data_IF_197854801858
#
_entry.id   IF_197854801858
#
_cell.length_a   1.000
_cell.length_b   1.000
_cell.length_c   1.000
_cell.angle_alpha   90.00
_cell.angle_beta   90.00
_cell.angle_gamma   90.00
#
_symmetry.space_group_name_H-M   'P 1'
#
loop_
_entity.id
_entity.type
_entity.pdbx_description
1 polymer ?
#
# COMPACT_ATOMS: atom_id res chain seq x y z
N UNK A 1 -3.63 -71.62 6.53
CA UNK A 1 -2.71 -71.19 5.65
C UNK A 1 -3.08 -69.73 4.52
N UNK A 2 -2.32 -68.71 5.23
CA UNK A 2 -0.97 -68.12 5.02
C UNK A 2 -1.50 -67.83 3.87
N UNK A 3 -1.08 -66.87 3.44
CA UNK A 3 0.07 -65.80 3.47
C UNK A 3 -0.58 -64.23 3.26
N UNK A 4 -0.19 -63.10 4.07
CA UNK A 4 -0.19 -61.68 4.33
C UNK A 4 1.40 -61.66 3.64
N UNK A 5 1.39 -60.71 2.77
CA UNK A 5 2.06 -59.81 2.05
C UNK A 5 2.57 -58.35 2.52
N UNK A 6 2.80 -58.56 3.27
CA UNK A 6 3.76 -57.40 4.34
C UNK A 6 4.63 -56.48 2.75
N UNK A 7 4.02 -55.38 2.44
CA UNK A 7 5.53 -54.52 1.44
C UNK A 7 6.39 -53.85 2.32
N UNK A 8 7.52 -53.57 2.24
CA UNK A 8 8.42 -52.91 3.15
C UNK A 8 8.62 -51.45 2.23
N UNK A 9 8.42 -50.66 3.51
CA UNK A 9 8.58 -49.04 3.61
C UNK A 9 10.01 -48.83 2.87
N UNK A 10 10.22 -47.92 1.75
CA UNK A 10 11.19 -47.58 2.06
C UNK A 10 12.08 -46.98 2.77
N UNK A 11 13.38 -46.82 3.02
CA UNK A 11 14.38 -46.37 3.76
C UNK A 11 14.58 -45.14 3.71
N UNK A 12 14.54 -44.21 5.22
CA UNK A 12 14.85 -42.56 5.12
C UNK A 12 16.30 -42.50 4.71
N UNK A 13 16.41 -41.90 3.88
CA UNK A 13 18.46 -41.41 3.43
C UNK A 13 18.50 -40.45 4.61
N UNK A 14 18.94 -40.40 5.60
CA UNK A 14 19.78 -39.40 6.24
C UNK A 14 21.03 -39.09 5.35
N UNK A 15 21.12 -38.12 5.05
CA UNK A 15 21.86 -37.43 4.61
C UNK A 15 22.43 -35.72 4.92
N UNK A 16 23.85 -35.41 5.70
CA UNK A 16 24.03 -34.44 6.68
C UNK A 16 24.98 -33.69 5.68
N UNK A 17 25.00 -32.57 5.36
CA UNK A 17 25.93 -31.87 4.75
C UNK A 17 25.44 -30.06 5.27
N UNK A 18 25.85 -30.10 5.99
CA UNK A 18 25.85 -28.34 6.94
C UNK A 18 27.38 -27.76 5.90
N UNK A 19 27.23 -26.86 4.78
CA UNK A 19 28.49 -25.88 4.72
C UNK A 19 28.65 -24.55 6.12
N UNK A 20 30.17 -24.50 6.13
CA UNK A 20 30.33 -23.59 7.28
C UNK A 20 29.83 -22.53 7.20
N UNK A 21 29.49 -21.59 8.70
CA UNK A 21 29.55 -20.53 9.31
C UNK A 21 30.23 -19.61 8.52
N UNK A 22 29.46 -18.64 7.53
CA UNK A 22 30.72 -17.57 7.45
C UNK A 22 30.58 -16.45 8.20
N UNK A 23 31.57 -16.05 8.45
CA UNK A 23 31.44 -14.83 9.71
C UNK A 23 31.20 -13.46 8.89
N UNK A 24 30.56 -12.86 9.97
CA UNK A 24 30.22 -11.35 9.26
C UNK A 24 31.29 -10.89 9.23
N UNK A 25 31.58 -9.69 8.38
CA UNK A 25 32.79 -9.07 8.28
C UNK A 25 31.73 -7.45 8.79
N UNK A 26 31.70 -6.84 9.40
CA UNK A 26 31.46 -5.54 9.64
C UNK A 26 32.07 -4.85 8.15
N UNK A 27 30.89 -4.83 7.53
CA UNK A 27 31.09 -3.47 6.01
C UNK A 27 30.84 -2.50 6.85
N UNK A 28 31.93 -1.48 7.02
CA UNK A 28 32.40 -0.19 7.54
C UNK A 28 31.36 0.73 6.97
N UNK A 29 30.38 1.75 8.15
CA UNK A 29 29.79 2.66 7.64
C UNK A 29 30.46 3.63 7.25
N UNK A 30 30.40 4.61 5.77
CA UNK A 30 30.97 5.43 6.03
C UNK A 30 30.67 6.52 5.94
N UNK A 31 31.40 7.58 6.81
CA UNK A 31 31.71 8.61 7.87
C UNK A 31 31.38 9.48 7.16
N UNK A 32 29.92 10.40 7.36
CA UNK A 32 29.35 12.03 6.80
C UNK A 32 30.04 12.98 7.04
N UNK A 33 30.30 13.80 6.05
CA UNK A 33 31.32 14.94 5.69
C UNK A 33 30.66 16.00 7.17
N UNK A 34 31.31 16.80 7.88
CA UNK A 34 30.56 17.46 8.95
C UNK A 34 30.23 18.88 7.75
N UNK A 35 28.93 19.71 8.66
CA UNK A 35 28.58 20.88 7.71
C UNK A 35 29.79 21.70 8.42
N UNK A 36 30.25 22.84 7.54
CA UNK A 36 30.71 24.68 7.82
C UNK A 36 29.62 24.85 8.26
N UNK A 37 29.51 25.07 10.00
CA UNK A 37 29.39 26.08 10.96
C UNK A 37 30.14 27.28 10.18
N UNK A 38 28.44 28.70 10.55
CA UNK A 38 28.91 29.84 10.27
C UNK A 38 30.20 30.48 11.25
N UNK A 39 31.46 31.14 10.69
CA UNK A 39 31.99 32.28 11.37
C UNK A 39 31.64 33.75 11.41
N UNK A 40 30.92 33.93 12.60
CA UNK A 40 31.15 35.57 12.74
C UNK A 40 32.61 35.95 12.80
N UNK A 41 32.65 37.36 11.71
CA UNK A 41 33.35 38.52 12.39
C UNK A 41 34.02 39.82 12.13
N UNK A 42 34.54 40.40 12.68
CA UNK A 42 33.72 41.66 13.09
C UNK A 42 33.99 43.25 12.01
N UNK A 43 33.26 44.40 12.72
CA UNK A 43 33.28 45.28 12.85
C UNK A 43 34.28 46.63 12.00
N UNK A 44 33.46 47.21 11.41
CA UNK A 44 33.18 48.80 11.03
C UNK A 44 35.45 49.17 10.91
N UNK A 45 35.35 50.15 9.80
CA UNK A 45 36.06 50.60 9.36
C UNK A 45 35.11 52.00 8.73
N UNK A 46 34.90 53.40 9.15
CA UNK A 46 34.79 54.57 8.89
C UNK A 46 35.04 54.83 7.76
N UNK A 47 34.68 55.56 6.46
CA UNK A 47 34.73 56.21 5.50
C UNK A 47 33.37 57.46 5.07
N UNK A 48 33.17 58.47 5.34
CA UNK A 48 32.04 59.39 5.14
C UNK A 48 32.53 60.48 4.30
N UNK A 49 32.78 61.80 3.51
CA UNK A 49 31.29 61.63 2.39
C UNK A 49 31.85 62.01 1.26
N UNK A 50 30.81 61.39 0.28
CA UNK A 50 30.42 62.07 -1.07
C UNK A 50 29.02 62.58 -1.24
N UNK A 51 28.86 63.83 -1.29
CA UNK A 51 27.37 64.01 -1.58
C UNK A 51 26.89 63.47 -3.07
N UNK A 52 26.26 62.54 -3.16
CA UNK A 52 25.37 62.42 -4.61
C UNK A 52 23.97 63.01 -4.16
N UNK A 53 24.00 64.02 -5.13
CA UNK A 53 22.29 64.92 -5.40
C UNK A 53 21.79 64.23 -5.74
N UNK A 54 20.62 63.99 -4.36
CA UNK A 54 19.02 63.43 -4.53
C UNK A 54 18.31 64.41 -5.46
N UNK A 55 18.09 63.70 -6.60
CA UNK A 55 17.17 64.31 -7.49
C UNK A 55 15.42 63.29 -6.95
N UNK A 56 14.96 64.15 -6.46
CA UNK A 56 13.41 63.69 -6.12
C UNK A 56 12.79 62.68 -7.09
N UNK A 57 12.35 61.57 -6.33
CA UNK A 57 11.42 60.98 -7.71
C UNK A 57 9.89 61.76 -7.94
N UNK A 58 10.24 62.23 -9.46
CA UNK A 58 8.29 62.84 -9.38
C UNK A 58 7.40 61.99 -9.09
N UNK A 59 6.45 62.55 -8.51
CA UNK A 59 5.64 61.94 -7.64
C UNK A 59 4.68 60.70 -8.92
N UNK A 60 4.88 60.03 -9.44
CA UNK A 60 4.13 58.82 -10.29
C UNK A 60 2.63 58.96 -9.71
N UNK A 61 1.94 60.13 -10.08
CA UNK A 61 0.25 60.06 -9.95
C UNK A 61 -0.48 58.65 -10.88
N UNK A 62 0.42 57.65 -10.18
CA UNK A 62 -0.62 56.17 -10.65
C UNK A 62 -1.99 56.42 -9.22
N UNK A 63 -2.37 55.80 -9.97
CA UNK A 63 -4.03 56.14 -9.24
C UNK A 63 -5.43 57.26 -8.65
N UNK A 64 -5.74 57.98 -9.51
CA UNK A 64 -6.77 58.96 -9.18
C UNK A 64 -8.03 58.38 -9.44
N UNK A 65 -8.40 57.69 -8.14
CA UNK A 65 -9.51 57.36 -8.31
C UNK A 65 -11.32 57.66 -8.12
N UNK A 66 -10.90 58.77 -9.13
CA UNK A 66 -12.70 59.69 -9.16
C UNK A 66 -13.40 59.77 -10.24
N UNK A 67 -12.71 58.65 -11.49
CA UNK A 67 -13.09 59.23 -13.06
C UNK A 67 -13.98 58.31 -13.92
N UNK A 68 -14.46 57.48 -12.74
CA UNK A 68 -15.51 56.29 -13.51
C UNK A 68 -16.53 56.18 -13.11
N UNK A 69 -17.48 56.47 -13.86
CA UNK A 69 -18.80 56.56 -13.67
C UNK A 69 -19.80 55.62 -12.77
N UNK A 70 -20.55 55.39 -11.80
CA UNK A 70 -21.13 54.76 -11.03
C UNK A 70 -21.24 53.43 -11.38
N UNK A 71 -22.11 53.29 -13.02
CA UNK A 71 -22.40 52.54 -13.72
C UNK A 71 -21.32 51.20 -14.20
N UNK A 72 -19.90 51.63 -13.88
CA UNK A 72 -18.98 50.80 -14.75
C UNK A 72 -18.11 50.42 -13.29
N UNK A 73 -18.29 51.19 -11.87
CA UNK A 73 -17.81 50.04 -10.80
C UNK A 73 -18.24 49.40 -10.25
N UNK A 74 -20.08 49.35 -10.34
CA UNK A 74 -21.00 48.43 -10.15
C UNK A 74 -20.29 46.64 -11.16
N UNK A 75 -20.18 47.17 -12.12
CA UNK A 75 -19.78 46.02 -13.24
C UNK A 75 -18.76 45.42 -12.80
N UNK A 76 -17.35 46.41 -13.07
CA UNK A 76 -16.05 45.95 -12.19
C UNK A 76 -16.19 45.14 -10.57
N UNK A 77 -16.89 45.48 -9.92
CA UNK A 77 -16.93 45.10 -8.40
C UNK A 77 -17.90 43.84 -8.82
N UNK A 78 -18.74 43.43 -9.54
CA UNK A 78 -19.57 42.03 -9.89
C UNK A 78 -19.10 41.29 -10.86
N UNK A 79 -17.85 41.69 -12.10
CA UNK A 79 -16.96 40.85 -12.12
C UNK A 79 -15.84 40.17 -11.47
N UNK A 80 -15.27 41.35 -9.87
CA UNK A 80 -14.53 40.45 -9.57
C UNK A 80 -15.00 39.66 -8.36
N UNK A 81 -16.38 39.99 -7.99
CA UNK A 81 -16.83 38.46 -6.74
C UNK A 81 -16.92 37.48 -7.74
N UNK A 82 -17.31 37.46 -8.77
CA UNK A 82 -17.83 36.46 -9.73
C UNK A 82 -16.61 35.79 -10.28
N UNK A 83 -15.53 36.00 -10.41
CA UNK A 83 -14.13 35.75 -9.98
C UNK A 83 -13.60 34.96 -9.11
N UNK A 84 -13.69 35.62 -7.92
CA UNK A 84 -13.53 35.13 -6.18
C UNK A 84 -15.03 34.05 -6.44
N UNK A 85 -15.85 34.02 -6.71
CA UNK A 85 -16.56 32.94 -6.32
C UNK A 85 -16.43 31.59 -6.89
N UNK A 86 -15.63 32.22 -8.39
CA UNK A 86 -15.23 31.00 -8.97
C UNK A 86 -13.84 30.16 -8.54
N UNK A 87 -13.02 31.18 -7.64
CA UNK A 87 -12.01 30.92 -7.49
C UNK A 87 -12.14 29.67 -5.96
N UNK A 88 -13.08 30.14 -5.87
CA UNK A 88 -13.27 29.62 -4.41
C UNK A 88 -13.76 28.10 -4.65
N UNK A 89 -15.04 28.10 -5.44
CA UNK A 89 -15.23 26.54 -6.26
C UNK A 89 -14.88 25.92 -6.49
N UNK A 90 -13.16 25.94 -6.94
CA UNK A 90 -12.32 25.58 -7.79
C UNK A 90 -11.72 25.03 -7.03
N UNK A 91 -10.95 25.85 -5.44
CA UNK A 91 -10.49 25.37 -4.87
C UNK A 91 -11.24 24.79 -3.79
N UNK A 92 -12.90 24.45 -3.56
CA UNK A 92 -13.36 23.89 -2.83
C UNK A 92 -13.34 22.04 -3.19
N UNK A 93 -13.97 22.39 -4.71
CA UNK A 93 -13.69 21.00 -5.33
C UNK A 93 -12.22 20.33 -5.38
N UNK A 94 -10.97 21.03 -5.51
CA UNK A 94 -9.77 20.42 -5.41
C UNK A 94 -9.70 19.92 -4.04
N UNK A 95 -9.82 20.57 -2.74
CA UNK A 95 -10.18 20.01 -1.51
C UNK A 95 -10.61 18.64 -1.07
N UNK A 96 -12.45 19.25 -2.06
CA UNK A 96 -13.54 18.14 -1.42
C UNK A 96 -13.12 16.84 -2.28
N UNK A 97 -12.18 16.34 -3.18
CA UNK A 97 -11.84 14.98 -3.72
C UNK A 97 -11.05 14.22 -3.15
N UNK A 98 -9.87 15.07 -2.30
CA UNK A 98 -9.23 14.94 -1.35
C UNK A 98 -9.31 13.41 0.19
N UNK A 99 -10.52 13.80 0.41
CA UNK A 99 -11.12 12.69 1.42
C UNK A 99 -11.58 11.43 1.02
N UNK A 100 -10.25 10.62 0.93
CA UNK A 100 -10.20 9.29 0.53
C UNK A 100 -11.55 8.82 0.88
N UNK A 101 -12.39 7.44 0.30
CA UNK A 101 -13.34 6.79 0.38
C UNK A 101 -12.77 5.67 1.96
N UNK A 102 -13.70 6.14 2.76
CA UNK A 102 -12.66 5.02 4.15
C UNK A 102 -13.41 3.66 3.85
N UNK A 103 -12.23 2.90 4.03
CA UNK A 103 -12.41 1.34 3.91
C UNK A 103 -13.37 1.31 5.02
N UNK A 104 -14.71 0.78 4.21
CA UNK A 104 -16.14 0.04 4.62
C UNK A 104 -15.45 -0.95 5.24
N UNK A 105 -15.80 -1.42 6.45
CA UNK A 105 -16.08 -2.76 7.57
C UNK A 105 -16.91 -3.15 6.91
N UNK A 106 -16.90 -4.42 5.58
CA UNK A 106 -18.01 -4.98 5.20
C UNK A 106 -18.39 -6.25 5.79
N UNK A 107 -19.37 -6.77 5.95
CA UNK A 107 -19.52 -8.41 6.46
C UNK A 107 -18.83 -9.07 5.20
N UNK A 108 -18.96 -10.40 5.74
CA UNK A 108 -18.49 -11.49 4.71
C UNK A 108 -19.31 -11.83 3.98
N UNK A 109 -18.99 -11.95 2.35
CA UNK A 109 -20.71 -12.74 1.60
C UNK A 109 -20.55 -14.17 2.34
N UNK A 110 -21.48 -14.89 1.81
CA UNK A 110 -22.16 -15.80 2.02
C UNK A 110 -22.87 -16.51 0.38
N UNK A 111 -22.80 -16.01 -0.39
CA UNK A 111 -23.06 -16.55 -2.05
C UNK A 111 -21.93 -17.25 -2.33
N UNK A 112 -21.12 -17.00 -2.59
CA UNK A 112 -19.35 -17.62 -3.14
C UNK A 112 -18.79 -18.70 -2.62
N UNK A 113 -19.03 -19.26 -1.03
CA UNK A 113 -18.68 -19.84 -1.16
C UNK A 113 -17.68 -19.11 0.53
N UNK A 114 -17.70 -19.70 1.47
CA UNK A 114 -17.06 -19.80 3.07
C UNK A 114 -18.50 -19.22 3.96
N UNK A 115 -18.15 -18.39 4.76
CA UNK A 115 -17.09 -18.26 5.93
C UNK A 115 -16.11 -19.55 6.02
N UNK A 116 -15.04 -19.65 5.69
CA UNK A 116 -13.84 -20.66 6.28
C UNK A 116 -13.21 -19.75 7.05
N UNK A 117 -12.72 -20.48 8.32
CA UNK A 117 -11.93 -20.13 9.33
C UNK A 117 -10.46 -20.97 9.09
N UNK A 118 -9.28 -20.08 9.49
CA UNK A 118 -8.34 -20.08 8.92
C UNK A 118 -7.03 -19.36 9.87
N UNK A 119 -6.08 -19.57 9.47
CA UNK A 119 -4.79 -18.78 10.22
C UNK A 119 -4.55 -17.73 8.78
N UNK A 120 -4.38 -16.57 9.27
CA UNK A 120 -3.30 -15.26 8.68
C UNK A 120 -2.18 -15.53 9.18
N UNK A 121 -0.84 -15.54 7.89
CA UNK A 121 0.65 -15.28 8.29
C UNK A 121 0.40 -13.95 7.11
N UNK A 122 1.73 -13.87 7.28
CA UNK A 122 2.26 -12.79 6.31
C UNK A 122 3.88 -13.07 5.01
N UNK A 123 4.13 -12.69 4.48
CA UNK A 123 5.27 -12.74 3.16
C UNK A 123 5.36 -11.53 2.53
N UNK A 124 6.67 -11.53 2.31
CA UNK A 124 7.62 -10.59 1.52
C UNK A 124 7.07 -10.67 -0.28
N UNK A 125 5.97 -10.07 -0.82
CA UNK A 125 5.64 -10.58 -2.35
C UNK A 125 6.97 -10.15 -3.09
N UNK A 126 6.69 -11.26 -4.40
CA UNK A 126 7.59 -11.44 -5.63
C UNK A 126 6.69 -11.63 -6.62
N UNK A 127 8.06 -12.40 -7.89
CA UNK A 127 6.82 -13.10 -8.55
C UNK A 127 6.53 -14.25 -7.52
N UNK A 128 4.57 -14.14 -7.94
CA UNK A 128 3.90 -15.11 -7.27
C UNK A 128 3.46 -16.44 -8.59
N UNK A 129 3.11 -17.33 -8.19
CA UNK A 129 2.50 -18.58 -8.66
C UNK A 129 1.36 -17.76 -10.09
N UNK A 130 1.08 -17.41 -9.61
CA UNK A 130 0.42 -16.40 -10.67
C UNK A 130 0.90 -15.87 -12.03
N UNK A 131 2.06 -15.59 -11.85
CA UNK A 131 2.71 -14.69 -12.85
C UNK A 131 2.78 -13.55 -12.78
N UNK A 132 2.63 -12.78 -11.31
CA UNK A 132 2.38 -11.52 -11.08
C UNK A 132 3.36 -10.93 -10.00
N UNK A 133 4.21 -10.08 -10.47
CA UNK A 133 5.00 -9.38 -9.71
C UNK A 133 3.93 -8.44 -8.65
N UNK A 134 4.04 -8.40 -7.53
CA UNK A 134 3.92 -7.71 -6.42
C UNK A 134 4.85 -7.33 -5.01
N UNK A 135 3.88 -6.75 -4.34
CA UNK A 135 4.82 -5.31 -3.68
C UNK A 135 3.98 -5.79 -2.05
N UNK A 136 4.94 -5.62 -1.04
CA UNK A 136 4.30 -5.60 -0.52
C UNK A 136 3.24 -4.39 0.28
N UNK A 137 3.00 -3.69 -0.20
CA UNK A 137 2.00 -2.47 -0.57
C UNK A 137 1.11 -3.36 -1.01
N UNK A 138 0.86 -4.18 -1.74
CA UNK A 138 -0.50 -4.43 -2.82
C UNK A 138 -1.62 -5.26 -1.79
N UNK A 139 -2.89 -5.11 -1.70
CA UNK A 139 -4.09 -6.13 -0.92
C UNK A 139 -4.22 -7.59 -1.41
N UNK A 140 -3.11 -8.66 -1.68
CA UNK A 140 -3.10 -9.49 -2.14
C UNK A 140 -2.75 -10.67 -1.17
N UNK A 141 -3.61 -12.22 -1.63
CA UNK A 141 -2.92 -13.12 -0.67
C UNK A 141 -2.01 -14.48 -1.37
N UNK A 142 -1.34 -15.25 -0.92
CA UNK A 142 -1.40 -16.39 -1.50
C UNK A 142 -2.33 -17.85 -0.59
N UNK A 143 -3.13 -18.20 -1.94
CA UNK A 143 -3.69 -19.74 -0.81
C UNK A 143 -3.22 -20.46 -0.89
N UNK A 144 -3.87 -21.38 -0.19
CA UNK A 144 -3.11 -22.88 0.33
C UNK A 144 -2.59 -24.08 -0.83
N UNK A 145 -1.55 -24.65 -0.82
CA UNK A 145 -1.31 -25.28 -2.26
C UNK A 145 -2.70 -26.32 -2.06
N UNK A 146 -2.78 -27.00 -1.62
CA UNK A 146 -4.15 -27.52 -1.36
C UNK A 146 -5.84 -27.08 -2.72
N UNK A 147 -5.63 -26.09 -1.80
CA UNK A 147 -7.10 -25.31 -2.79
C UNK A 147 -6.22 -24.69 -3.91
N UNK A 148 -4.89 -24.15 -4.28
CA UNK A 148 -4.54 -23.78 -5.37
C UNK A 148 -4.58 -25.14 -6.18
N UNK A 149 -3.71 -26.42 -5.97
CA UNK A 149 -3.39 -27.49 -6.55
C UNK A 149 -4.78 -28.12 -6.93
N UNK A 150 -6.00 -28.15 -6.06
CA UNK A 150 -7.57 -28.79 -6.70
C UNK A 150 -8.03 -27.79 -7.82
N UNK A 151 -7.57 -27.02 -7.52
CA UNK A 151 -8.01 -25.72 -8.98
C UNK A 151 -7.52 -26.12 -10.16
N UNK A 152 -6.79 -26.27 -10.47
CA UNK A 152 -5.30 -26.38 -11.28
C UNK A 152 -6.40 -27.28 -12.32
N UNK A 153 -5.67 -26.62 -13.82
CA UNK A 153 -7.04 -26.85 -15.14
C UNK A 153 -5.90 -27.45 -16.19
N UNK A 154 -4.37 -27.46 -15.83
CA UNK A 154 -3.33 -27.64 -15.96
C UNK A 154 -1.68 -27.31 -15.79
N UNK A 155 -0.67 -27.66 -16.06
CA UNK A 155 0.76 -27.39 -15.94
C UNK A 155 1.15 -25.95 -15.34
N UNK A 156 0.53 -24.77 -16.21
CA UNK A 156 1.04 -23.72 -16.14
C UNK A 156 0.57 -23.42 -14.80
N UNK A 157 1.02 -22.65 -13.89
CA UNK A 157 0.34 -22.46 -12.86
C UNK A 157 0.25 -20.55 -12.63
N UNK A 158 0.30 -19.81 -14.03
CA UNK A 158 0.00 -18.79 -14.39
C UNK A 158 -1.06 -18.84 -14.46
N UNK A 159 -2.18 -20.28 -14.96
CA UNK A 159 -3.52 -20.55 -15.73
C UNK A 159 -4.13 -20.80 -14.74
N UNK A 160 -3.62 -20.86 -13.25
CA UNK A 160 -5.00 -21.14 -12.47
C UNK A 160 -6.06 -20.61 -12.59
N UNK A 161 -7.35 -21.20 -12.48
CA UNK A 161 -8.79 -20.22 -12.08
C UNK A 161 -8.99 -19.30 -10.88
N UNK A 162 -7.78 -19.85 -9.92
CA UNK A 162 -8.14 -18.97 -8.27
C UNK A 162 -7.52 -17.85 -9.15
N UNK A 163 -6.00 -17.42 -9.58
CA UNK A 163 -5.89 -16.44 -9.82
C UNK A 163 -6.40 -15.35 -10.35
N UNK A 164 -6.40 -14.08 -9.60
CA UNK A 164 -7.27 -12.82 -10.32
C UNK A 164 -8.48 -13.07 -8.92
N UNK A 165 -9.05 -14.17 -9.19
CA UNK A 165 -9.64 -13.84 -8.09
C UNK A 165 -9.77 -13.45 -6.62
N UNK A 166 -10.58 -12.96 -5.98
CA UNK A 166 -10.57 -11.86 -4.60
C UNK A 166 -11.10 -12.61 -3.98
N UNK A 167 -11.05 -12.82 -2.47
CA UNK A 167 -11.45 -12.87 -0.94
C UNK A 167 -11.19 -11.83 -0.27
N UNK A 168 -12.56 -11.73 0.71
CA UNK A 168 -12.89 -10.64 1.63
C UNK A 168 -12.57 -11.39 3.13
N UNK A 169 -11.34 -11.08 3.99
CA UNK A 169 -10.82 -11.09 5.39
C UNK A 169 -11.56 -10.30 5.81
N UNK A 170 -11.75 -11.26 7.43
CA UNK A 170 -12.25 -10.22 8.28
C UNK A 170 -12.01 -10.94 9.78
N UNK A 171 -11.64 -10.09 10.41
CA UNK A 171 -11.23 -10.33 12.14
C UNK A 171 -12.03 -9.04 12.34
N UNK A 172 -12.61 -9.41 13.53
CA UNK A 172 -13.56 -8.65 14.23
C UNK A 172 -14.18 -7.71 13.60
N UNK A 173 -14.45 -6.19 13.94
CA UNK A 173 -15.38 -5.35 13.39
C UNK A 173 -14.54 -4.76 11.37
N UNK A 174 -13.17 -5.28 11.57
CA UNK A 174 -12.70 -5.17 10.05
C UNK A 174 -12.53 -5.88 9.50
N UNK A 175 -12.47 -5.60 7.89
CA UNK A 175 -12.48 -6.66 6.97
C UNK A 175 -11.26 -5.73 5.96
N UNK A 176 -11.13 -6.83 4.70
CA UNK A 176 -10.38 -6.36 3.92
C UNK A 176 -10.41 -7.25 2.48
N UNK A 177 -10.72 -6.85 1.09
CA UNK A 177 -10.44 -7.21 0.00
C UNK A 177 -9.05 -7.60 -0.22
N UNK A 178 -8.88 -8.32 -1.10
CA UNK A 178 -7.53 -9.31 -1.45
C UNK A 178 -8.13 -9.79 -2.05
N UNK A 179 -6.89 -9.80 -3.31
CA UNK A 179 -6.69 -10.54 -4.75
C UNK A 179 -5.62 -11.61 -4.54
N UNK A 180 -6.06 -12.94 -4.92
CA UNK A 180 -4.96 -14.00 -5.02
C UNK A 180 -4.54 -13.82 -6.04
N UNK A 181 -2.91 -13.87 -5.79
CA UNK A 181 -2.09 -13.70 -6.74
C UNK A 181 -0.67 -15.24 -6.62
N UNK A 182 -0.98 -16.02 -5.89
CA UNK A 182 0.14 -16.83 -5.18
C UNK A 182 -0.07 -17.98 -4.41
N UNK A 183 0.75 -18.96 -4.63
CA UNK A 183 0.34 -20.42 -3.68
C UNK A 183 1.34 -20.88 -2.66
N UNK A 184 0.30 -20.54 -1.62
CA UNK A 184 1.08 -21.01 -0.70
C UNK A 184 1.67 -22.32 -0.06
N UNK A 185 2.58 -22.73 0.36
CA UNK A 185 3.18 -24.30 0.38
C UNK A 185 2.74 -24.63 1.69
N UNK A 186 3.28 -23.89 2.93
CA UNK A 186 3.41 -24.34 3.96
C UNK A 186 1.62 -24.11 4.23
N UNK A 187 0.60 -23.83 4.24
CA UNK A 187 -0.55 -22.74 4.00
C UNK A 187 -1.11 -24.72 4.61
N UNK A 188 -2.20 -24.67 5.75
CA UNK A 188 -3.44 -25.61 5.54
C UNK A 188 -4.27 -25.29 4.76
N UNK A 189 -5.48 -25.79 4.20
CA UNK A 189 -6.19 -25.69 2.93
C UNK A 189 -6.84 -24.38 3.29
N UNK A 190 -7.59 -23.60 4.72
CA UNK A 190 -8.38 -22.93 4.59
C UNK A 190 -7.03 -21.62 5.18
N UNK A 191 -6.19 -21.59 5.62
CA UNK A 191 -5.19 -20.87 5.88
C UNK A 191 -4.35 -19.91 4.27
N UNK A 192 -4.46 -18.47 4.76
CA UNK A 192 -3.85 -17.25 3.96
C UNK A 192 -2.53 -16.87 4.29
N UNK A 193 -1.82 -16.97 3.50
CA UNK A 193 -0.24 -15.88 3.49
C UNK A 193 -0.17 -14.68 2.85
N UNK A 194 -0.81 -13.47 3.80
CA UNK A 194 -1.07 -12.26 2.93
C UNK A 194 0.05 -11.05 2.84
N UNK A 195 -0.40 -10.07 2.41
CA UNK A 195 1.44 -9.16 2.29
C UNK A 195 1.37 -8.60 3.58
N UNK A 196 1.86 -7.82 4.01
CA UNK A 196 2.82 -6.76 5.09
C UNK A 196 1.20 -5.68 5.43
N UNK A 197 0.75 -5.32 3.84
CA UNK A 197 -0.08 -4.00 4.31
C UNK A 197 -1.82 -5.01 4.36
N UNK A 198 -1.79 -6.08 4.15
CA UNK A 198 -3.15 -6.82 4.67
C UNK A 198 -2.91 -7.31 6.03
N UNK A 199 -1.92 -7.81 6.44
CA UNK A 199 -1.90 -8.20 7.67
C UNK A 199 -2.18 -6.91 8.57
N UNK A 200 -1.35 -5.89 8.45
CA UNK A 200 -1.24 -4.44 9.49
C UNK A 200 -2.72 -3.84 9.41
N UNK A 201 -3.57 -4.39 8.50
CA UNK A 201 -4.59 -3.59 8.64
C UNK A 201 -5.67 -4.73 9.65
N UNK A 202 -5.54 -5.88 9.78
CA UNK A 202 -6.11 -7.44 10.60
C UNK A 202 -6.19 -7.54 11.94
N UNK A 203 -4.60 -6.64 11.81
CA UNK A 203 -3.59 -7.76 13.06
C UNK A 203 -2.13 -6.86 13.54
N UNK A 204 -1.57 -6.70 14.77
CA UNK A 204 -0.66 -6.30 14.98
C UNK A 204 0.53 -7.06 14.05
N UNK A 205 1.39 -6.87 13.59
CA UNK A 205 2.39 -7.76 12.35
C UNK A 205 3.57 -8.51 13.76
N UNK A 206 3.80 -8.05 15.10
CA UNK A 206 4.52 -8.49 15.78
C UNK A 206 3.50 -10.09 16.36
N UNK A 207 2.43 -10.38 16.11
CA UNK A 207 1.57 -11.77 16.44
C UNK A 207 2.27 -12.62 15.49
N UNK A 208 3.04 -12.12 14.05
CA UNK A 208 3.07 -12.72 13.20
C UNK A 208 1.83 -14.39 12.45
N UNK A 209 0.70 -14.38 13.18
CA UNK A 209 0.07 -15.47 12.89
C UNK A 209 -1.45 -14.79 13.87
N UNK A 210 -2.40 -15.14 12.82
CA UNK A 210 -3.98 -14.93 13.56
C UNK A 210 -4.97 -15.69 13.27
N UNK A 211 -5.64 -15.58 13.67
CA UNK A 211 -6.96 -16.50 13.23
C UNK A 211 -7.78 -15.47 12.87
N UNK A 212 -8.08 -15.87 11.54
CA UNK A 212 -9.59 -15.15 10.46
C UNK A 212 -10.25 -15.56 9.77
N UNK A 213 -11.74 -14.89 9.43
CA UNK A 213 -12.55 -15.45 9.10
C UNK A 213 -12.43 -15.10 7.40
N UNK A 214 -12.74 -15.70 6.59
CA UNK A 214 -12.76 -15.69 4.97
C UNK A 214 -13.81 -16.02 4.32
N UNK A 215 -14.50 -15.28 2.95
CA UNK A 215 -15.27 -15.75 2.16
C UNK A 215 -14.92 -15.30 0.87
N UNK A 216 -15.09 -15.79 0.01
CA UNK A 216 -15.26 -16.14 -1.69
C UNK A 216 -15.66 -14.28 -2.29
N UNK A 217 -15.56 -13.58 -2.82
CA UNK A 217 -16.19 -12.46 -3.00
C UNK A 217 -16.49 -13.18 -4.39
N UNK A 218 -16.25 -14.00 -5.26
CA UNK A 218 -16.87 -14.36 -6.68
C UNK A 218 -17.16 -16.04 -6.71
N UNK A 219 -17.73 -16.76 -7.49
CA UNK A 219 -17.53 -18.28 -7.77
C UNK A 219 -16.42 -18.91 -7.83
N UNK A 220 -15.70 -19.70 -7.06
CA UNK A 220 -14.23 -20.59 -7.03
C UNK A 220 -14.78 -21.51 -7.18
N UNK A 221 -13.89 -22.03 -7.85
CA UNK A 221 -14.19 -23.86 -8.30
C UNK A 221 -13.71 -24.76 -7.68
N UNK A 222 -13.25 -24.12 -6.37
CA UNK A 222 -12.64 -25.20 -5.11
C UNK A 222 -13.67 -24.86 -3.84
N UNK A 223 -14.58 -23.94 -4.02
CA UNK A 223 -15.62 -23.55 -3.18
C UNK A 223 -16.66 -24.33 -2.46
N UNK A 224 -16.23 -24.90 -1.08
CA UNK A 224 -17.34 -25.97 -0.57
C UNK A 224 -18.40 -25.31 -0.27
N UNK A 225 -19.83 -26.06 -0.93
CA UNK A 225 -20.80 -25.23 -0.26
C UNK A 225 -21.49 -25.83 1.05
N UNK A 226 -21.55 -24.92 1.73
CA UNK A 226 -21.82 -25.43 3.08
C UNK A 226 -23.32 -25.77 2.61
N UNK A 227 -23.53 -27.09 3.13
CA UNK A 227 -24.86 -28.32 3.51
C UNK A 227 -24.97 -28.62 4.81
#
# INVERSE_FOLDING_TARGET
MTTDLEKPLPELCQDASHPPTAQYSLAEVPKRKPVPTAHDAPGATENAPKAYASNPPTRLTWWNWSHFPRRKRLIIIGAAIAVVCLLALIIGLAVGLTKGKGHSNLPLPTSHGGPYQGDMTYYNPSLGSCGIINTDSDLICAVSHVLFDAASTGTNPNANPLCGLKVRLRRGETSVDVKVVDRCVGCKVDDLDVSPAVFQKLADPDLGRVLIDWSWLENSPVAKSQS
#
